data_IF_002346734762
#
_entry.id   IF_002346734762
#
_cell.length_a   1.000
_cell.length_b   1.000
_cell.length_c   1.000
_cell.angle_alpha   90.00
_cell.angle_beta   90.00
_cell.angle_gamma   90.00
#
_symmetry.space_group_name_H-M   'P 1'
#
loop_
_entity.id
_entity.type
_entity.pdbx_description
1 polymer ?
#
# COMPACT_ATOMS: atom_id res chain seq x y z
N UNK A 1 21.59 13.28 17.47
CA UNK A 1 20.26 13.80 17.70
C UNK A 1 19.49 13.93 16.00
N UNK A 2 18.39 13.32 15.88
CA UNK A 2 17.62 13.42 14.36
C UNK A 2 16.85 13.75 14.27
N UNK A 3 16.73 14.99 13.38
CA UNK A 3 15.46 16.38 13.33
C UNK A 3 15.00 15.32 12.25
N UNK A 4 14.89 14.36 11.68
CA UNK A 4 13.94 13.99 10.09
C UNK A 4 12.69 13.14 10.87
N UNK A 5 12.61 12.61 12.00
CA UNK A 5 11.41 12.16 12.26
C UNK A 5 10.14 13.23 12.55
N UNK A 6 10.36 14.33 13.61
CA UNK A 6 9.52 15.75 13.59
C UNK A 6 8.66 15.82 12.34
N UNK A 7 9.36 15.50 11.02
CA UNK A 7 8.72 16.24 10.13
C UNK A 7 7.21 15.54 9.26
N UNK A 8 7.26 14.16 10.04
CA UNK A 8 5.92 13.95 9.34
C UNK A 8 4.51 13.78 10.10
N UNK A 9 4.16 14.10 11.51
CA UNK A 9 3.58 14.14 12.50
C UNK A 9 2.94 15.92 12.68
N UNK A 10 3.37 16.81 12.04
CA UNK A 10 2.67 17.94 11.69
C UNK A 10 1.93 18.49 10.34
N UNK A 11 2.37 17.43 9.53
CA UNK A 11 1.34 17.35 8.09
C UNK A 11 0.33 16.78 8.39
N UNK A 12 -0.52 16.28 9.23
CA UNK A 12 -1.80 15.71 9.25
C UNK A 12 -1.88 16.24 10.02
N UNK A 13 -2.14 17.39 10.75
CA UNK A 13 -3.25 18.09 11.36
C UNK A 13 -4.01 19.84 11.54
N UNK A 14 -3.34 20.53 9.88
CA UNK A 14 -4.05 21.40 9.69
C UNK A 14 -4.51 21.66 8.28
N UNK A 15 -6.26 22.00 8.28
CA UNK A 15 -6.96 22.71 7.16
C UNK A 15 -7.47 22.13 5.94
N UNK A 16 -8.72 22.01 6.17
CA UNK A 16 -9.65 21.78 5.40
C UNK A 16 -10.03 22.31 4.10
N UNK A 17 -8.91 23.12 3.37
CA UNK A 17 -9.45 23.81 2.29
C UNK A 17 -7.82 24.03 1.52
N UNK A 18 -6.89 22.96 1.97
CA UNK A 18 -5.87 22.54 1.16
C UNK A 18 -5.56 21.64 0.34
N UNK A 19 -6.90 20.49 0.97
CA UNK A 19 -7.33 19.22 0.54
C UNK A 19 -7.31 18.87 -1.01
N UNK A 20 -7.21 19.78 -1.56
CA UNK A 20 -7.58 19.71 -3.14
C UNK A 20 -6.20 19.54 -4.30
N UNK A 21 -5.33 20.26 -3.29
CA UNK A 21 -4.28 20.33 -4.46
C UNK A 21 -2.96 19.21 -3.77
N UNK A 22 -3.12 18.95 -2.21
CA UNK A 22 -1.81 18.01 -1.77
C UNK A 22 -2.56 16.55 -2.37
N UNK A 23 -3.93 16.04 -2.56
CA UNK A 23 -4.94 14.89 -3.24
C UNK A 23 -4.13 14.85 -4.32
N UNK A 24 -3.82 16.32 -5.46
CA UNK A 24 -3.18 16.06 -6.61
C UNK A 24 -1.61 15.42 -6.58
N UNK A 25 -0.55 16.13 -5.57
CA UNK A 25 0.63 15.74 -5.24
C UNK A 25 0.73 14.61 -4.82
N UNK A 26 -0.38 13.90 -4.24
CA UNK A 26 0.09 12.68 -3.24
C UNK A 26 -0.45 11.55 -4.48
N UNK A 27 -1.52 11.90 -5.31
CA UNK A 27 -2.32 11.35 -6.63
C UNK A 27 -0.77 10.85 -7.22
N UNK A 28 0.21 11.96 -7.74
CA UNK A 28 0.77 11.32 -8.52
C UNK A 28 1.99 11.40 -8.34
N UNK A 29 2.13 10.91 -6.67
CA UNK A 29 3.38 10.32 -5.80
C UNK A 29 3.04 8.76 -5.43
N UNK A 30 1.47 8.55 -5.57
CA UNK A 30 0.30 7.66 -5.55
C UNK A 30 1.05 6.45 -6.69
N UNK A 31 0.80 7.07 -7.80
CA UNK A 31 0.68 6.31 -9.59
C UNK A 31 2.15 5.80 -9.98
N UNK A 32 3.38 6.48 -9.31
CA UNK A 32 4.56 5.84 -9.58
C UNK A 32 5.02 5.00 -8.74
N UNK A 33 4.41 4.11 -7.81
CA UNK A 33 4.64 3.03 -7.29
C UNK A 33 5.07 2.04 -8.17
N UNK A 34 5.94 1.67 -8.68
CA UNK A 34 6.25 0.29 -9.13
C UNK A 34 5.29 -1.25 -9.01
N UNK A 35 4.58 -1.83 -9.38
CA UNK A 35 4.13 -2.87 -9.29
C UNK A 35 5.16 -4.12 -8.69
N UNK A 36 5.13 -4.49 -7.60
CA UNK A 36 5.68 -5.75 -7.42
C UNK A 36 5.96 -7.01 -7.98
N UNK A 37 6.84 -7.84 -7.99
CA UNK A 37 7.56 -9.18 -8.76
C UNK A 37 6.47 -10.23 -7.75
N UNK A 38 6.33 -10.88 -8.22
CA UNK A 38 5.59 -12.63 -7.16
C UNK A 38 7.11 -12.77 -6.12
N UNK A 39 8.20 -12.56 -6.53
CA UNK A 39 9.45 -13.21 -5.48
C UNK A 39 9.29 -11.54 -4.75
N UNK A 40 8.83 -10.29 -5.02
CA UNK A 40 8.76 -9.65 -3.87
C UNK A 40 7.80 -9.34 -3.50
N UNK A 41 6.66 -9.72 -3.69
CA UNK A 41 5.22 -9.70 -2.97
C UNK A 41 5.49 -10.63 -2.13
N UNK A 42 5.90 -11.99 -2.05
CA UNK A 42 6.37 -13.03 -0.93
C UNK A 42 6.72 -12.55 0.03
N UNK A 43 8.22 -11.44 0.12
CA UNK A 43 8.65 -11.40 0.49
C UNK A 43 7.88 -10.05 1.52
N UNK A 44 7.04 -9.26 0.86
CA UNK A 44 6.69 -8.30 1.63
C UNK A 44 4.78 -9.13 2.24
N UNK A 45 4.72 -10.07 1.68
CA UNK A 45 3.49 -11.30 2.63
C UNK A 45 4.49 -11.58 4.17
N UNK A 46 5.76 -11.78 4.14
CA UNK A 46 5.92 -11.83 5.41
C UNK A 46 6.30 -10.91 6.70
N UNK A 47 6.90 -9.82 5.44
CA UNK A 47 6.87 -8.31 6.51
C UNK A 47 5.34 -8.10 6.98
N UNK A 48 4.59 -8.13 5.97
CA UNK A 48 3.11 -8.26 6.57
C UNK A 48 2.50 -9.08 7.81
N UNK A 49 2.54 -9.88 7.90
CA UNK A 49 2.50 -11.21 8.46
C UNK A 49 2.85 -11.37 9.27
N UNK A 50 3.99 -11.32 9.48
CA UNK A 50 5.14 -11.30 10.58
C UNK A 50 5.69 -9.88 11.50
N UNK A 51 5.51 -8.95 10.66
CA UNK A 51 6.09 -8.29 10.93
C UNK A 51 7.66 -7.58 10.87
N UNK A 52 7.98 -6.96 11.98
CA UNK A 52 9.54 -6.24 11.27
C UNK A 52 10.53 -7.76 11.58
N UNK A 53 11.36 -7.93 10.87
CA UNK A 53 12.45 -9.04 10.64
C UNK A 53 13.58 -8.49 10.12
N UNK A 54 14.78 -9.57 10.45
CA UNK A 54 16.28 -9.82 9.85
C UNK A 54 15.80 -10.43 8.88
N UNK A 55 16.65 -10.15 7.77
CA UNK A 55 17.43 -11.02 6.67
C UNK A 55 17.48 -12.48 7.14
N UNK A 56 17.79 -12.90 7.86
CA UNK A 56 18.11 -13.91 8.33
C UNK A 56 16.94 -15.02 8.77
N UNK A 57 15.84 -14.44 9.45
CA UNK A 57 14.72 -14.76 10.09
C UNK A 57 14.07 -15.00 8.72
N UNK A 58 13.48 -13.80 8.02
CA UNK A 58 13.16 -13.90 6.75
C UNK A 58 12.96 -15.32 5.80
N UNK A 59 14.64 -15.35 5.81
CA UNK A 59 15.01 -16.84 4.83
C UNK A 59 14.58 -17.99 5.45
N UNK A 60 14.42 -18.16 7.05
CA UNK A 60 13.89 -19.21 7.89
C UNK A 60 12.58 -19.61 7.64
N UNK A 61 11.77 -18.45 6.65
CA UNK A 61 10.27 -18.44 6.44
C UNK A 61 10.29 -19.03 5.26
N UNK A 62 10.87 -19.62 4.49
CA UNK A 62 10.64 -20.22 2.87
C UNK A 62 11.08 -21.54 3.67
N UNK A 63 10.21 -22.50 2.60
CA UNK A 63 10.58 -23.74 2.37
C UNK A 63 11.71 -24.22 1.51
N UNK A 64 12.40 -25.13 1.88
CA UNK A 64 13.35 -26.01 1.23
C UNK A 64 13.12 -25.92 -0.23
N UNK A 65 13.97 -26.01 -1.02
CA UNK A 65 15.65 -25.24 -0.99
C UNK A 65 15.31 -23.71 -0.47
N UNK A 66 15.69 -23.17 0.30
CA UNK A 66 15.61 -21.70 1.04
C UNK A 66 16.69 -21.09 -0.34
N UNK A 67 15.97 -19.84 -0.82
CA UNK A 67 16.76 -18.85 -1.42
C UNK A 67 18.29 -18.35 -0.77
N UNK A 68 19.35 -18.04 -1.38
CA UNK A 68 20.49 -17.86 -0.92
C UNK A 68 20.75 -16.67 -0.22
N UNK A 69 21.11 -16.15 0.80
CA UNK A 69 20.72 -15.50 1.64
C UNK A 69 21.51 -13.97 0.81
N UNK A 70 22.65 -13.82 0.11
CA UNK A 70 22.54 -12.82 -0.84
C UNK A 70 21.67 -12.46 -1.52
N UNK A 71 20.78 -13.20 -2.06
CA UNK A 71 19.78 -12.89 -3.27
C UNK A 71 18.94 -12.63 -2.58
N UNK A 72 18.53 -12.74 -1.37
CA UNK A 72 17.44 -11.85 -0.45
C UNK A 72 18.09 -11.02 0.25
N UNK A 73 19.20 -10.85 0.50
CA UNK A 73 19.74 -9.45 0.68
C UNK A 73 19.50 -8.59 0.14
N UNK A 74 19.84 -8.71 -1.62
CA UNK A 74 19.42 -7.79 -2.54
C UNK A 74 18.31 -7.79 -2.83
N UNK A 75 17.21 -8.58 -2.97
CA UNK A 75 15.96 -8.53 -3.35
C UNK A 75 15.12 -7.15 -2.15
N UNK A 76 15.33 -7.76 -0.78
CA UNK A 76 14.74 -6.89 0.60
C UNK A 76 15.37 -5.19 0.37
N UNK A 77 16.64 -4.86 -0.10
CA UNK A 77 17.30 -3.73 -0.37
C UNK A 77 16.82 -3.04 -1.63
N UNK A 78 16.68 -3.85 -3.06
CA UNK A 78 15.56 -3.35 -3.71
C UNK A 78 14.40 -2.93 -3.46
N UNK A 79 13.69 -3.41 -2.43
CA UNK A 79 12.22 -3.04 -2.11
C UNK A 79 12.67 -1.81 -1.14
N UNK A 80 13.49 -1.93 -0.37
CA UNK A 80 13.71 -0.68 -0.12
C UNK A 80 14.40 0.76 -0.57
N UNK A 81 14.82 0.68 -1.77
CA UNK A 81 15.11 1.59 -2.65
C UNK A 81 13.71 2.36 -3.52
N UNK A 82 13.02 0.84 -3.96
CA UNK A 82 11.81 1.28 -4.36
C UNK A 82 10.16 2.18 -2.88
N UNK A 83 10.66 2.07 -2.24
CA UNK A 83 10.13 2.74 -0.57
C UNK A 83 8.74 2.06 0.28
N UNK A 84 9.15 0.20 -0.45
CA UNK A 84 7.92 -1.08 0.30
C UNK A 84 8.24 -0.74 1.49
N UNK A 85 9.80 -0.99 1.91
CA UNK A 85 10.15 -1.73 3.38
C UNK A 85 10.87 -0.33 3.87
N UNK A 86 11.65 -0.39 5.34
CA UNK A 86 11.95 0.74 5.61
C UNK A 86 13.17 -0.45 6.87
N UNK A 87 14.16 0.16 7.20
CA UNK A 87 14.88 -0.38 7.96
C UNK A 87 15.33 0.40 9.74
N UNK A 88 15.85 -0.77 10.27
CA UNK A 88 15.99 -0.06 12.15
C UNK A 88 17.20 -0.69 11.97
N UNK A 89 18.70 0.01 12.45
CA UNK A 89 19.93 -0.91 12.75
C UNK A 89 19.59 -1.01 13.95
N UNK A 90 20.37 -2.36 14.10
CA UNK A 90 20.73 -2.68 14.98
C UNK A 90 22.56 -3.53 15.46
N UNK A 91 23.38 -2.79 15.67
CA UNK A 91 24.17 -2.99 15.61
C UNK A 91 25.04 -2.62 13.95
N UNK A 92 25.68 -4.13 13.70
CA UNK A 92 26.08 -4.22 12.42
C UNK A 92 25.19 -4.56 11.35
N UNK A 93 24.15 -5.18 11.93
CA UNK A 93 22.33 -5.57 11.50
C UNK A 93 21.67 -4.69 11.05
N UNK A 94 20.44 -4.77 9.74
CA UNK A 94 19.69 -4.61 9.46
C UNK A 94 17.65 -4.93 9.61
N UNK A 95 17.34 -4.66 10.43
CA UNK A 95 16.06 -5.04 10.97
C UNK A 95 14.70 -4.57 9.82
N UNK A 96 14.46 -4.73 9.35
CA UNK A 96 13.55 -4.67 8.26
C UNK A 96 12.25 -4.71 8.22
N UNK A 97 11.34 -3.49 8.21
CA UNK A 97 9.68 -3.93 8.34
C UNK A 97 8.63 -3.38 7.02
N UNK A 98 7.71 -3.71 6.63
CA UNK A 98 6.79 -2.86 5.50
C UNK A 98 6.93 -1.43 6.31
N UNK A 99 6.89 -0.24 5.26
CA UNK A 99 6.73 0.98 5.21
C UNK A 99 5.29 1.45 4.61
N UNK A 100 4.79 0.18 3.42
CA UNK A 100 3.53 0.34 2.86
C UNK A 100 2.30 -1.03 3.64
N UNK A 101 1.74 -0.33 3.82
CA UNK A 101 0.99 -1.38 4.67
C UNK A 101 0.12 -2.42 3.37
N UNK A 102 -0.41 -2.89 3.60
CA UNK A 102 -0.92 -4.52 2.82
C UNK A 102 -2.29 -3.76 1.82
N UNK A 103 -3.21 -3.30 2.82
CA UNK A 103 -4.45 -2.64 2.36
C UNK A 103 -4.00 -1.13 1.64
N UNK A 104 -2.76 -0.63 1.95
CA UNK A 104 -2.43 0.21 0.64
C UNK A 104 -1.97 0.07 -0.32
N UNK A 105 -1.15 -1.40 -0.43
CA UNK A 105 -0.56 -1.53 -1.41
C UNK A 105 -2.02 -2.76 -2.56
N UNK A 106 -3.15 -3.51 -2.02
CA UNK A 106 -3.82 -3.87 -2.42
C UNK A 106 -5.04 -2.39 -3.34
N UNK A 107 -4.88 -1.28 -2.71
CA UNK A 107 -5.92 0.03 -3.71
C UNK A 107 -4.79 0.43 -4.44
N UNK A 108 -3.72 0.41 -4.45
CA UNK A 108 -2.59 0.67 -5.31
C UNK A 108 -2.76 0.16 -6.27
N UNK A 109 -2.41 -1.14 -6.48
CA UNK A 109 -2.89 -2.13 -6.96
C UNK A 109 -3.92 -2.11 -8.03
N UNK A 110 -5.22 -1.90 -7.23
CA UNK A 110 -6.65 -2.08 -7.70
C UNK A 110 -6.53 -0.80 -8.62
N UNK A 111 -6.07 0.01 -8.28
CA UNK A 111 -6.08 1.76 -8.96
C UNK A 111 -4.90 1.22 -10.37
N UNK A 112 -3.53 1.15 -10.03
CA UNK A 112 -3.13 1.04 -11.22
C UNK A 112 -3.36 -0.33 -12.55
N UNK A 113 -4.28 -0.78 -12.00
CA UNK A 113 -4.70 -1.98 -12.72
C UNK A 113 -6.19 -1.05 -13.84
N UNK A 114 -7.29 -0.51 -13.25
CA UNK A 114 -8.26 0.36 -14.11
C UNK A 114 -7.60 1.61 -14.68
N UNK A 115 -6.33 2.06 -14.06
CA UNK A 115 -5.80 3.14 -15.00
C UNK A 115 -5.26 2.88 -16.42
N UNK A 116 -4.71 1.40 -16.49
CA UNK A 116 -4.21 0.29 -17.44
C UNK A 116 -4.88 0.03 -18.50
N UNK A 117 -6.13 -0.66 -17.83
CA UNK A 117 -6.80 -1.37 -18.48
C UNK A 117 -8.20 -0.82 -19.09
N UNK A 118 -8.53 0.12 -18.06
CA UNK A 118 -10.24 0.96 -18.15
C UNK A 118 -9.90 2.43 -18.58
N UNK A 119 -9.01 2.72 -18.94
CA UNK A 119 -8.70 4.27 -19.50
C UNK A 119 -9.36 5.20 -18.30
N UNK A 120 -9.03 4.77 -17.21
CA UNK A 120 -9.42 5.59 -15.74
C UNK A 120 -10.76 5.43 -15.65
N UNK A 121 -11.56 4.45 -16.58
CA UNK A 121 -12.99 4.53 -16.11
C UNK A 121 -13.73 3.26 -15.03
N UNK A 122 -13.59 3.88 -14.20
CA UNK A 122 -14.03 3.17 -12.52
C UNK A 122 -15.30 2.01 -13.31
N UNK A 123 -16.75 3.61 -13.77
CA UNK A 123 -17.51 2.54 -14.03
C UNK A 123 -17.36 1.41 -14.65
N UNK A 124 -16.53 1.65 -15.70
CA UNK A 124 -16.30 0.32 -16.80
C UNK A 124 -15.63 -0.76 -16.24
N UNK A 125 -14.88 -0.68 -14.69
CA UNK A 125 -14.33 -1.54 -14.14
C UNK A 125 -15.35 -2.47 -13.53
N UNK A 126 -16.00 -1.78 -13.31
CA UNK A 126 -17.16 -2.84 -12.22
C UNK A 126 -18.03 -2.99 -12.64
N UNK A 127 -18.67 -2.32 -14.21
CA UNK A 127 -19.96 -3.28 -14.93
C UNK A 127 -19.33 -4.35 -15.77
N UNK A 128 -17.61 -4.41 -15.79
CA UNK A 128 -17.17 -5.78 -16.43
C UNK A 128 -17.27 -6.97 -15.46
N UNK A 129 -17.16 -6.46 -14.17
CA UNK A 129 -17.00 -7.54 -12.51
C UNK A 129 -18.44 -7.96 -12.85
N UNK A 130 -20.01 -6.86 -12.90
CA UNK A 130 -21.37 -7.29 -13.08
C UNK A 130 -21.74 -7.64 -14.18
N UNK A 131 -21.26 -7.47 -15.32
CA UNK A 131 -21.19 -8.59 -16.75
C UNK A 131 -20.72 -9.81 -16.31
N UNK A 132 -19.76 -10.47 -15.54
CA UNK A 132 -19.33 -11.37 -15.44
C UNK A 132 -19.67 -12.43 -13.78
N UNK A 133 -20.77 -11.75 -13.28
CA UNK A 133 -21.87 -12.33 -12.41
C UNK A 133 -20.94 -12.07 -11.05
N UNK A 134 -19.93 -11.58 -10.75
CA UNK A 134 -18.87 -11.49 -9.80
C UNK A 134 -19.20 -10.44 -8.61
N UNK A 135 -20.06 -9.73 -8.89
CA UNK A 135 -20.80 -9.10 -7.95
C UNK A 135 -22.46 -9.06 -8.04
N UNK A 136 -22.80 -9.50 -7.01
CA UNK A 136 -24.74 -9.47 -7.04
C UNK A 136 -24.99 -8.04 -7.03
N UNK A 137 -26.16 -8.07 -6.95
CA UNK A 137 -27.68 -6.93 -6.88
C UNK A 137 -27.04 -6.56 -5.25
N UNK A 138 -26.73 -7.46 -4.45
CA UNK A 138 -27.06 -7.24 -2.83
C UNK A 138 -26.09 -6.70 -2.83
N UNK A 139 -24.82 -7.01 -3.12
CA UNK A 139 -23.45 -6.31 -2.55
C UNK A 139 -23.32 -5.17 -3.54
N UNK A 140 -24.07 -4.88 -4.48
CA UNK A 140 -24.13 -3.30 -5.05
C UNK A 140 -24.58 -2.38 -4.22
N UNK A 141 -26.39 -2.73 -3.50
CA UNK A 141 -26.58 -1.98 -2.53
C UNK A 141 -25.95 -1.82 -1.77
N UNK A 142 -25.85 -2.50 -0.41
CA UNK A 142 -24.59 -2.80 0.28
C UNK A 142 -23.22 -1.62 0.29
N UNK A 143 -22.67 -1.21 -1.03
CA UNK A 143 -21.75 -0.48 -1.55
C UNK A 143 -22.42 0.74 -1.77
N UNK A 144 -23.34 1.15 -1.93
CA UNK A 144 -24.44 2.55 -2.45
C UNK A 144 -24.58 2.91 -0.70
N UNK A 145 -24.89 1.79 0.16
CA UNK A 145 -25.33 2.12 1.64
C UNK A 145 -23.80 2.81 2.47
N UNK A 146 -22.74 2.52 2.37
CA UNK A 146 -21.39 2.75 2.44
C UNK A 146 -21.42 3.96 2.08
N UNK A 147 -21.14 4.07 0.48
CA UNK A 147 -20.89 5.88 0.44
C UNK A 147 -22.00 7.06 0.45
N UNK A 148 -23.35 6.20 0.82
CA UNK A 148 -24.09 7.16 1.60
C UNK A 148 -23.72 7.58 3.28
N UNK A 149 -23.31 6.72 4.10
CA UNK A 149 -23.06 6.57 5.24
C UNK A 149 -21.81 7.76 5.27
N UNK A 150 -20.73 7.33 4.47
CA UNK A 150 -19.38 8.16 4.54
C UNK A 150 -20.02 9.51 3.91
N UNK A 151 -21.11 9.95 3.57
CA UNK A 151 -21.38 11.23 3.06
C UNK A 151 -21.91 11.92 3.93
N UNK A 152 -22.53 11.74 4.68
CA UNK A 152 -23.30 11.95 6.11
C UNK A 152 -22.55 11.97 7.47
N UNK A 153 -21.69 11.21 7.24
CA UNK A 153 -20.13 12.00 8.12
C UNK A 153 -18.78 12.46 7.73
N UNK A 154 -19.16 13.31 6.62
CA UNK A 154 -18.31 14.35 5.65
C UNK A 154 -19.20 15.75 5.57
N UNK A 155 -20.50 15.53 6.81
CA UNK A 155 -21.31 17.02 6.33
C UNK A 155 -21.70 17.37 7.88
N UNK A 156 -20.32 16.94 8.89
CA UNK A 156 -20.82 18.07 10.31
C UNK A 156 -19.76 19.17 9.96
N UNK A 157 -20.94 20.39 10.12
CA UNK A 157 -20.11 21.46 9.46
C UNK A 157 -19.47 21.88 11.25
N UNK A 158 -18.41 22.20 11.70
CA UNK A 158 -18.02 22.56 12.94
C UNK A 158 -18.79 23.89 13.21
N UNK A 159 -19.66 24.05 13.90
CA UNK A 159 -20.03 24.80 15.08
C UNK A 159 -18.73 25.44 15.77
#
# INVERSE_FOLDING_TARGET
>A
MNERVAFHDHIFRKNSCATKKISYICKKEYMLMKRLTKKEEVIMNHFWDKGPLFVRELRELYPDPQPHFSTLSTQVRTLEEEGFVDHKAYGPTYQYFAKVSRDEYKQRSLIGLIDKYFDNSYLSAVSALVKEEKISVEELKELIELVEKEKEHACVPYI
#
